data_IF_093426755394
#
_entry.id   IF_093426755394
#
_cell.length_a   1.000
_cell.length_b   1.000
_cell.length_c   1.000
_cell.angle_alpha   90.00
_cell.angle_beta   90.00
_cell.angle_gamma   90.00
#
_symmetry.space_group_name_H-M   'P 1'
#
loop_
_entity.id
_entity.type
_entity.pdbx_description
1 polymer ?
#
# COMPACT_ATOMS: atom_id res chain seq x y z
N UNK A 1 -2.76 4.64 -10.43
CA UNK A 1 -1.73 3.42 -9.90
C UNK A 1 -1.47 3.01 -11.50
N UNK A 2 -0.12 3.05 -11.32
CA UNK A 2 0.83 1.98 -12.58
C UNK A 2 1.06 0.70 -12.33
N UNK A 3 0.94 0.00 -12.69
CA UNK A 3 1.28 -1.85 -12.78
C UNK A 3 2.56 -1.79 -12.53
N UNK A 4 3.01 -2.91 -11.75
CA UNK A 4 4.85 -3.05 -11.64
C UNK A 4 4.79 -4.64 -12.49
N UNK A 5 6.27 -4.22 -13.13
CA UNK A 5 6.72 -5.74 -13.57
C UNK A 5 6.05 -5.47 -15.37
N UNK A 6 5.67 -7.02 -15.19
CA UNK A 6 4.56 -6.49 -16.40
C UNK A 6 3.35 -6.57 -16.32
N UNK A 7 3.22 -6.49 -15.37
CA UNK A 7 1.73 -5.24 -15.36
C UNK A 7 1.77 -3.75 -15.57
N UNK A 8 3.16 -3.16 -15.82
CA UNK A 8 2.94 -2.23 -16.36
C UNK A 8 3.02 -1.72 -17.80
N UNK A 9 1.44 -1.76 -18.04
CA UNK A 9 1.44 -1.64 -19.46
C UNK A 9 1.38 -0.41 -20.27
N UNK A 10 0.99 -0.27 -21.45
CA UNK A 10 1.17 1.17 -21.85
C UNK A 10 -0.90 1.34 -21.62
N UNK A 11 -0.71 2.14 -21.32
CA UNK A 11 -2.44 2.74 -20.75
C UNK A 11 -2.48 4.35 -21.96
N UNK A 12 -4.04 4.10 -22.27
CA UNK A 12 -4.40 5.20 -22.62
C UNK A 12 -4.42 6.31 -22.02
N UNK A 13 -4.89 6.24 -20.97
CA UNK A 13 -4.89 7.46 -19.57
C UNK A 13 -4.91 6.63 -18.45
N UNK A 14 -5.03 7.13 -17.21
CA UNK A 14 -5.24 6.67 -15.61
C UNK A 14 -5.77 8.00 -15.16
N UNK A 15 -6.75 7.62 -14.44
CA UNK A 15 -7.70 8.53 -13.65
C UNK A 15 -7.07 8.17 -11.99
N UNK A 16 -6.61 8.99 -11.44
CA UNK A 16 -5.83 8.76 -10.57
C UNK A 16 -7.65 9.06 -9.57
N UNK A 17 -6.86 9.26 -8.10
CA UNK A 17 -7.88 9.69 -6.99
C UNK A 17 -8.45 11.00 -7.14
N UNK A 18 -7.50 11.70 -7.37
CA UNK A 18 -7.41 13.16 -7.22
C UNK A 18 -8.55 13.49 -8.35
N UNK A 19 -7.97 13.06 -9.62
CA UNK A 19 -8.83 13.62 -10.92
C UNK A 19 -10.26 12.55 -10.33
N UNK A 20 -10.43 11.62 -9.93
CA UNK A 20 -11.86 11.39 -9.67
C UNK A 20 -12.73 12.09 -8.80
N UNK A 21 -11.98 12.18 -7.59
CA UNK A 21 -12.69 13.26 -6.56
C UNK A 21 -12.99 14.76 -7.34
N UNK A 22 -12.00 15.17 -8.63
CA UNK A 22 -12.40 16.64 -9.37
C UNK A 22 -13.55 16.28 -10.61
N UNK A 23 -13.73 14.71 -10.80
CA UNK A 23 -14.97 14.93 -11.75
C UNK A 23 -16.12 14.34 -11.03
N UNK A 24 -15.78 13.96 -9.95
CA UNK A 24 -16.78 13.83 -9.32
C UNK A 24 -17.62 15.04 -8.54
N UNK A 25 -17.13 16.19 -8.84
CA UNK A 25 -17.42 18.08 -8.45
C UNK A 25 -16.96 18.21 -7.21
N UNK A 26 -16.01 17.41 -6.87
CA UNK A 26 -15.31 17.35 -5.21
C UNK A 26 -14.03 18.64 -5.24
N UNK A 27 -13.87 19.44 -4.31
CA UNK A 27 -12.85 19.88 -4.16
C UNK A 27 -11.58 19.42 -3.10
N UNK A 28 -10.41 19.42 -3.66
CA UNK A 28 -9.26 18.75 -2.91
C UNK A 28 -8.34 19.98 -2.38
N UNK A 29 -7.69 19.86 -1.50
CA UNK A 29 -6.79 20.91 -0.90
C UNK A 29 -5.82 21.51 -1.65
N UNK A 30 -5.83 22.07 -2.04
CA UNK A 30 -4.44 22.54 -2.81
C UNK A 30 -2.99 22.57 -2.00
N UNK A 31 -3.32 23.01 -0.79
CA UNK A 31 -2.66 22.56 0.15
C UNK A 31 -1.70 21.04 0.60
N UNK A 32 -2.63 20.57 0.80
CA UNK A 32 -1.97 19.26 0.69
C UNK A 32 -1.75 18.29 -0.89
N UNK A 33 -2.08 18.94 -1.68
CA UNK A 33 -1.54 18.82 -3.41
C UNK A 33 -0.26 18.98 -3.05
N UNK A 34 0.06 20.44 -3.08
CA UNK A 34 1.53 20.56 -3.30
C UNK A 34 2.43 20.20 -2.20
N UNK A 35 1.90 19.97 -0.75
CA UNK A 35 2.63 19.79 0.22
C UNK A 35 3.09 17.90 -0.57
N UNK A 36 2.35 17.36 -0.91
CA UNK A 36 2.62 15.65 -1.23
C UNK A 36 3.37 16.00 -2.64
N UNK A 37 3.28 16.66 -3.46
CA UNK A 37 4.17 17.10 -4.61
C UNK A 37 5.61 17.38 -4.37
N UNK A 38 5.68 18.45 -3.46
CA UNK A 38 7.12 18.46 -2.96
C UNK A 38 7.69 17.52 -2.39
N UNK A 39 7.22 16.85 -1.58
CA UNK A 39 7.56 15.47 -0.67
C UNK A 39 7.81 14.58 -1.65
N UNK A 40 6.67 13.85 -3.15
CA UNK A 40 7.28 12.94 -3.76
C UNK A 40 8.65 13.42 -5.13
N UNK A 41 8.88 14.76 -5.32
CA UNK A 41 10.01 15.37 -5.85
C UNK A 41 11.12 15.30 -4.86
N UNK A 42 10.81 15.50 -3.75
CA UNK A 42 12.71 15.32 -2.94
C UNK A 42 12.93 13.93 -2.85
N UNK A 43 11.77 12.70 -2.35
CA UNK A 43 11.99 11.60 -3.02
C UNK A 43 12.65 11.07 -4.11
N UNK A 44 12.26 11.45 -5.28
CA UNK A 44 12.67 10.97 -6.72
C UNK A 44 14.00 11.55 -7.05
N UNK A 45 14.23 13.39 -6.29
CA UNK A 45 15.54 13.59 -6.63
C UNK A 45 16.38 13.10 -5.48
N UNK A 46 16.34 12.99 -4.12
CA UNK A 46 17.40 12.20 -3.78
C UNK A 46 17.28 10.51 -4.54
N UNK A 47 16.49 9.82 -4.45
CA UNK A 47 16.85 8.36 -5.33
C UNK A 47 17.82 8.74 -6.29
N UNK A 48 17.09 9.58 -7.28
CA UNK A 48 18.16 9.77 -8.74
C UNK A 48 19.86 10.38 -8.03
N UNK A 49 19.75 10.58 -7.08
CA UNK A 49 21.08 11.49 -6.70
C UNK A 49 22.25 9.73 -6.06
N UNK A 50 21.31 9.52 -5.51
CA UNK A 50 21.93 8.02 -4.63
C UNK A 50 22.24 7.27 -5.92
N UNK A 51 21.37 7.03 -6.90
CA UNK A 51 21.54 6.08 -8.16
C UNK A 51 23.23 6.77 -9.23
N UNK A 52 23.21 8.07 -9.56
CA UNK A 52 24.13 8.68 -9.91
C UNK A 52 25.48 8.33 -9.55
N UNK A 53 24.96 8.43 -7.81
CA UNK A 53 26.71 8.33 -6.94
C UNK A 53 26.98 6.80 -7.17
N UNK A 54 25.40 5.62 -7.24
CA UNK A 54 26.43 4.18 -7.51
C UNK A 54 26.86 4.13 -8.70
N UNK A 55 26.59 4.69 -9.60
CA UNK A 55 26.74 4.78 -11.08
C UNK A 55 28.28 4.88 -11.43
N UNK A 56 28.61 6.10 -10.45
CA UNK A 56 30.25 5.99 -10.66
C UNK A 56 30.84 5.03 -10.37
N UNK A 57 30.76 4.14 -9.65
CA UNK A 57 31.14 2.91 -9.21
C UNK A 57 30.68 1.29 -9.52
N UNK A 58 29.55 1.27 -9.96
CA UNK A 58 28.41 0.30 -10.52
C UNK A 58 27.25 0.76 -11.23
N UNK A 59 27.77 0.91 -13.10
CA UNK A 59 27.00 0.94 -13.53
C UNK A 59 26.20 -0.39 -13.86
N UNK A 60 25.99 -1.53 -13.65
CA UNK A 60 24.86 -2.05 -13.56
C UNK A 60 24.17 -2.34 -12.29
N UNK A 61 24.47 -1.66 -11.05
CA UNK A 61 23.41 -2.33 -10.20
C UNK A 61 23.01 -0.90 -10.06
N UNK A 62 23.10 0.58 -11.02
CA UNK A 62 22.78 1.54 -10.90
C UNK A 62 21.57 1.67 -11.89
N UNK A 63 21.99 0.67 -13.25
CA UNK A 63 20.87 0.70 -14.17
C UNK A 63 19.70 -0.63 -14.17
N UNK A 64 20.10 -1.24 -12.74
CA UNK A 64 19.44 -1.99 -12.38
C UNK A 64 18.26 -1.47 -11.35
N UNK A 65 18.86 -0.60 -10.28
CA UNK A 65 18.04 0.40 -9.65
C UNK A 65 16.87 1.33 -10.51
N UNK A 66 17.00 1.73 -11.67
CA UNK A 66 16.07 2.61 -12.64
C UNK A 66 15.43 1.61 -12.87
N UNK A 67 15.55 0.67 -13.24
CA UNK A 67 14.27 -0.24 -13.80
C UNK A 67 13.67 -1.24 -12.71
N UNK A 68 14.31 -1.51 -11.55
CA UNK A 68 13.35 -2.19 -10.72
C UNK A 68 12.38 -1.14 -9.55
N UNK A 69 11.49 -1.61 -9.46
CA UNK A 69 10.59 -0.86 -8.68
C UNK A 69 11.27 -0.32 -7.26
N UNK A 70 10.84 1.03 -7.21
CA UNK A 70 11.48 1.33 -5.66
C UNK A 70 10.40 1.02 -4.68
N UNK A 71 10.65 0.49 -3.20
CA UNK A 71 9.83 0.73 -2.28
C UNK A 71 9.51 2.22 -1.82
N UNK A 72 8.32 2.45 -1.41
CA UNK A 72 7.62 3.31 -0.80
C UNK A 72 8.43 4.17 0.47
N UNK A 73 8.05 5.39 -0.13
CA UNK A 73 8.67 6.01 0.86
C UNK A 73 8.25 6.23 2.43
N UNK A 74 9.00 5.81 3.45
CA UNK A 74 8.07 6.61 5.12
C UNK A 74 6.77 7.40 4.73
N UNK A 75 5.81 7.52 5.27
CA UNK A 75 4.90 8.43 4.79
C UNK A 75 4.97 10.00 5.21
N UNK A 76 4.26 10.55 4.83
CA UNK A 76 4.72 12.54 5.31
C UNK A 76 3.98 12.28 6.45
N UNK A 77 5.04 13.03 7.20
CA UNK A 77 4.45 13.50 8.36
C UNK A 77 3.85 15.08 8.43
N UNK A 78 2.85 15.48 9.31
CA UNK A 78 2.06 16.51 9.65
C UNK A 78 2.47 16.78 10.96
N UNK A 79 2.14 18.73 11.09
CA UNK A 79 2.19 18.97 12.82
C UNK A 79 0.66 19.23 13.01
N UNK A 80 -0.05 19.23 14.13
CA UNK A 80 -1.05 18.97 14.58
C UNK A 80 -1.69 20.51 14.02
N UNK A 81 -0.85 21.68 14.02
CA UNK A 81 -1.55 22.64 13.39
C UNK A 81 -1.95 22.72 11.72
N UNK A 82 -0.80 21.94 10.83
CA UNK A 82 -1.05 21.45 9.86
C UNK A 82 -2.41 21.02 9.18
N UNK A 83 -2.49 20.15 10.32
CA UNK A 83 -3.70 19.12 10.36
C UNK A 83 -5.12 19.73 10.70
N UNK A 84 -5.10 20.64 11.71
CA UNK A 84 -6.25 21.43 12.52
C UNK A 84 -6.40 22.85 11.04
N UNK A 85 -5.76 22.99 10.34
CA UNK A 85 -5.68 23.90 9.78
C UNK A 85 -6.46 23.45 8.20
N UNK A 86 -5.94 21.89 7.70
CA UNK A 86 -7.00 21.73 6.77
C UNK A 86 -8.71 20.92 7.60
N UNK A 87 -8.29 20.67 8.62
CA UNK A 87 -9.85 19.82 8.74
C UNK A 87 -10.44 21.63 9.41
N UNK A 88 -9.83 22.62 8.87
CA UNK A 88 -11.10 23.58 9.05
C UNK A 88 -11.73 24.03 7.82
N UNK A 89 -11.13 23.49 6.54
CA UNK A 89 -11.35 23.75 5.81
C UNK A 89 -12.02 22.95 4.65
N UNK A 90 -11.83 20.98 5.42
CA UNK A 90 -12.31 20.05 4.61
C UNK A 90 -13.44 19.89 5.18
N UNK A 91 -14.58 18.82 4.43
CA UNK A 91 -15.41 18.13 5.17
C UNK A 91 -15.42 16.86 6.04
N UNK A 92 -14.30 16.06 5.29
CA UNK A 92 -14.10 15.01 5.30
C UNK A 92 -12.51 14.59 5.23
N UNK A 93 -11.65 13.92 6.13
CA UNK A 93 -10.39 13.04 5.58
C UNK A 93 -10.64 12.08 4.64
N UNK A 94 -10.34 11.55 3.51
CA UNK A 94 -9.33 10.48 2.75
C UNK A 94 -8.21 10.32 3.17
N UNK A 95 -7.62 9.15 3.92
CA UNK A 95 -6.34 8.55 3.79
C UNK A 95 -6.11 6.76 3.29
N UNK A 96 -5.32 7.46 2.13
CA UNK A 96 -4.86 6.18 1.54
C UNK A 96 -3.43 5.47 1.70
N UNK A 97 -3.44 4.18 1.92
CA UNK A 97 -2.81 3.32 2.64
C UNK A 97 -2.43 2.37 0.88
N UNK A 98 -1.82 2.52 0.47
CA UNK A 98 -0.93 1.41 -0.22
C UNK A 98 0.27 0.39 0.35
N UNK A 99 -0.13 -0.47 -1.14
CA UNK A 99 1.09 -1.56 -1.24
C UNK A 99 1.71 -1.73 -2.36
N UNK A 100 2.99 -1.97 -2.64
CA UNK A 100 3.17 -2.58 -3.41
C UNK A 100 3.61 -4.13 -4.04
N UNK A 101 2.67 -4.61 -4.44
CA UNK A 101 2.76 -6.10 -5.06
C UNK A 101 2.92 -6.15 -6.61
N UNK A 102 4.25 -6.68 -6.93
CA UNK A 102 4.44 -6.99 -8.38
C UNK A 102 5.78 -7.96 -8.61
N UNK A 103 6.17 -7.79 -9.82
CA UNK A 103 7.04 -8.72 -10.48
C UNK A 103 8.76 -8.50 -9.48
N UNK A 104 9.53 -9.78 -9.54
CA UNK A 104 10.81 -8.90 -8.95
C UNK A 104 11.30 -9.58 -7.37
N UNK A 105 10.33 -8.88 -6.32
CA UNK A 105 10.30 -8.93 -5.46
C UNK A 105 8.56 -9.55 -4.19
N UNK A 106 9.44 -10.38 -3.23
CA UNK A 106 8.06 -10.57 -2.70
C UNK A 106 7.84 -9.72 -1.36
N UNK A 107 6.45 -9.08 -1.05
CA UNK A 107 6.67 -8.40 0.18
C UNK A 107 7.16 -9.09 1.44
N UNK A 108 7.44 -8.39 2.09
CA UNK A 108 7.96 -8.45 3.86
C UNK A 108 7.07 -8.73 4.07
N UNK A 109 7.18 -9.96 5.79
CA UNK A 109 5.83 -10.19 6.66
C UNK A 109 5.68 -8.95 7.37
N UNK A 110 6.60 -8.13 7.33
CA UNK A 110 6.82 -6.88 7.90
C UNK A 110 5.66 -5.67 7.43
N UNK A 111 5.60 -5.77 5.86
CA UNK A 111 4.48 -4.78 5.18
C UNK A 111 2.87 -5.37 5.19
N UNK A 112 2.70 -6.37 6.00
CA UNK A 112 1.43 -6.82 6.63
C UNK A 112 1.12 -5.74 7.54
N UNK A 113 1.67 -5.32 7.92
CA UNK A 113 1.61 -4.46 9.88
C UNK A 113 1.37 -2.91 8.19
N UNK A 114 0.86 -1.38 9.54
CA UNK A 114 1.11 -0.16 9.05
C UNK A 114 2.35 -0.16 10.02
N UNK A 115 3.26 0.66 9.01
CA UNK A 115 4.53 1.49 9.35
C UNK A 115 4.49 2.29 10.57
N UNK A 116 5.24 2.53 10.94
CA UNK A 116 4.99 3.70 12.28
C UNK A 116 4.95 4.99 11.48
N UNK A 117 5.09 5.36 10.41
CA UNK A 117 4.69 6.64 10.27
C UNK A 117 3.38 6.04 10.13
N UNK A 118 2.79 5.45 9.09
CA UNK A 118 1.45 5.30 8.73
C UNK A 118 0.27 5.53 9.59
N UNK A 119 0.95 4.61 10.84
CA UNK A 119 0.14 4.59 12.18
C UNK A 119 -0.06 5.87 12.90
N UNK A 120 1.19 6.48 13.01
CA UNK A 120 1.02 7.47 13.13
C UNK A 120 0.08 8.96 12.97
N UNK A 121 0.39 9.21 11.39
CA UNK A 121 -0.32 9.69 10.60
C UNK A 121 -1.99 9.51 10.86
N UNK A 122 -2.45 8.31 10.44
CA UNK A 122 -3.86 7.92 11.19
C UNK A 122 -4.10 8.44 12.23
N UNK A 123 -3.36 8.13 13.37
CA UNK A 123 -3.60 8.76 14.46
C UNK A 123 -3.89 10.00 14.78
N UNK A 124 -3.07 10.92 14.28
CA UNK A 124 -3.08 12.24 14.29
C UNK A 124 -4.63 12.83 13.39
N UNK A 125 -4.72 11.89 12.29
CA UNK A 125 -5.50 12.74 11.46
C UNK A 125 -7.23 12.23 11.97
N UNK A 126 -6.92 11.12 12.45
CA UNK A 126 -8.55 11.12 13.25
C UNK A 126 -8.80 11.63 14.57
N UNK A 127 -7.54 11.81 15.50
CA UNK A 127 -7.89 12.62 16.24
C UNK A 127 -8.28 14.20 15.79
N UNK A 128 -7.73 15.01 15.36
CA UNK A 128 -7.60 16.09 14.93
C UNK A 128 -9.26 16.40 13.73
N UNK A 129 -9.66 15.10 13.06
CA UNK A 129 -10.23 15.62 12.38
C UNK A 129 -11.61 14.97 13.19
N UNK A 130 -12.25 14.10 14.20
CA UNK A 130 -13.09 13.70 15.30
C UNK A 130 -13.21 14.91 16.18
N UNK A 131 -12.06 15.89 16.98
CA UNK A 131 -12.73 17.06 17.58
C UNK A 131 -12.83 17.89 17.16
N UNK A 132 -12.90 18.17 15.68
CA UNK A 132 -13.69 18.93 14.61
C UNK A 132 -15.07 18.20 14.15
N UNK A 133 -15.33 17.32 14.81
CA UNK A 133 -16.89 16.74 14.51
C UNK A 133 -17.11 16.36 13.07
N UNK A 134 -15.71 15.93 12.58
CA UNK A 134 -15.63 15.57 10.74
C UNK A 134 -14.82 14.03 10.88
N UNK A 135 -15.91 13.44 9.93
CA UNK A 135 -15.23 11.95 9.78
C UNK A 135 -14.02 11.62 8.74
N UNK A 136 -13.31 10.68 8.93
CA UNK A 136 -11.76 10.24 8.31
C UNK A 136 -12.24 8.76 7.93
N UNK A 137 -11.94 8.43 6.19
CA UNK A 137 -11.97 7.47 6.01
C UNK A 137 -10.34 6.80 5.04
N UNK A 138 -10.39 5.87 5.66
CA UNK A 138 -9.23 4.87 5.22
C UNK A 138 -9.53 4.35 3.57
N UNK A 139 -8.55 4.63 2.76
CA UNK A 139 -8.57 4.18 1.01
C UNK A 139 -7.79 3.00 1.53
N UNK A 140 -7.57 1.58 1.13
CA UNK A 140 -6.86 0.91 0.64
C UNK A 140 -6.27 0.15 -0.61
N UNK A 141 -5.80 0.81 -0.95
CA UNK A 141 -4.89 0.40 -2.16
C UNK A 141 -3.70 -0.79 -2.00
N UNK A 142 -4.20 -1.78 -2.68
CA UNK A 142 -3.45 -2.85 -1.96
C UNK A 142 -3.77 -4.20 -2.89
N UNK A 143 -2.73 -4.89 -3.19
CA UNK A 143 -3.13 -6.08 -3.77
C UNK A 143 -3.25 -7.49 -2.65
N UNK A 144 -3.30 -6.96 -1.79
CA UNK A 144 -2.92 -8.39 -1.10
C UNK A 144 -3.74 -8.04 0.29
N UNK A 145 -3.78 -8.63 1.53
CA UNK A 145 -3.98 -8.43 2.95
C UNK A 145 -3.02 -7.66 3.57
N UNK A 146 -3.54 -6.94 4.55
CA UNK A 146 -2.68 -6.14 5.85
C UNK A 146 -3.16 -6.47 7.12
N UNK A 147 -2.65 -6.05 8.29
CA UNK A 147 -3.39 -6.33 9.58
C UNK A 147 -4.35 -4.74 9.19
N UNK A 148 -5.37 -5.36 9.96
CA UNK A 148 -6.38 -4.21 10.92
C UNK A 148 -6.53 -3.96 12.10
N UNK A 149 -6.67 -4.81 12.60
CA UNK A 149 -7.11 -5.14 14.12
C UNK A 149 -6.90 -4.47 14.85
N UNK A 150 -5.27 -3.41 15.28
CA UNK A 150 -4.85 -2.87 15.89
C UNK A 150 -5.87 -1.44 15.51
N UNK A 151 -6.37 -1.01 14.34
CA UNK A 151 -6.95 0.38 13.69
C UNK A 151 -7.91 0.12 13.52
N UNK A 152 -8.54 -0.79 13.15
CA UNK A 152 -9.49 -0.55 11.92
C UNK A 152 -10.99 0.26 12.86
N UNK A 153 -10.68 0.60 14.33
CA UNK A 153 -11.39 1.30 14.73
C UNK A 153 -11.44 2.54 14.95
N UNK A 154 -10.75 3.12 14.71
CA UNK A 154 -9.80 4.86 14.64
C UNK A 154 -10.65 5.32 13.36
N UNK A 155 -10.35 5.04 12.10
CA UNK A 155 -11.50 6.01 11.16
C UNK A 155 -12.74 5.03 11.13
N UNK A 156 -13.84 5.83 10.70
CA UNK A 156 -15.46 6.42 10.42
C UNK A 156 -15.45 5.19 9.47
N UNK A 157 -14.53 4.57 8.15
CA UNK A 157 -14.72 3.62 7.25
C UNK A 157 -13.57 3.15 6.41
N UNK A 158 -13.52 2.11 6.11
CA UNK A 158 -12.66 1.68 5.68
C UNK A 158 -13.33 1.20 4.28
N UNK A 159 -12.62 1.70 3.22
CA UNK A 159 -12.76 1.03 1.49
C UNK A 159 -11.65 0.45 0.98
N UNK A 160 -11.62 -0.94 0.58
CA UNK A 160 -10.92 -1.74 0.26
C UNK A 160 -11.03 -1.56 -1.49
N UNK A 161 -9.97 -0.56 -2.18
CA UNK A 161 -10.08 -0.78 -3.71
C UNK A 161 -9.36 -1.49 -4.43
N UNK A 162 -8.29 -2.02 -3.77
CA UNK A 162 -7.60 -3.15 -4.13
C UNK A 162 -6.73 -2.23 -4.97
N UNK A 163 -6.49 -3.17 -6.42
CA UNK A 163 -5.68 -2.63 -7.60
C UNK A 163 -6.89 -2.31 -8.47
N UNK A 164 -7.35 -1.51 -8.51
CA UNK A 164 -8.02 -0.79 -9.43
C UNK A 164 -7.54 -0.47 -10.72
N UNK A 165 -7.99 -0.65 -12.17
CA UNK A 165 -7.22 -0.52 -13.22
C UNK A 165 -7.56 1.36 -13.84
N UNK A 166 -7.54 1.76 -15.04
CA UNK A 166 -6.89 2.69 -15.40
C UNK A 166 -8.39 4.12 -15.01
N UNK A 167 -9.59 3.39 -14.49
CA UNK A 167 -10.64 4.44 -14.13
C UNK A 167 -10.97 3.77 -12.55
N UNK A 168 -9.86 3.99 -11.63
CA UNK A 168 -9.57 3.22 -10.37
C UNK A 168 -10.26 4.65 -9.69
N UNK A 169 -10.01 6.11 -9.85
CA UNK A 169 -10.38 7.16 -9.32
C UNK A 169 -11.84 7.55 -9.51
N UNK A 170 -12.12 7.17 -10.74
CA UNK A 170 -13.70 7.51 -10.56
C UNK A 170 -14.46 6.24 -10.47
N UNK A 171 -13.86 4.71 -10.06
CA UNK A 171 -14.70 3.95 -9.37
C UNK A 171 -14.81 3.87 -7.83
N UNK A 172 -13.88 4.33 -7.58
CA UNK A 172 -13.35 4.69 -6.07
C UNK A 172 -14.15 5.98 -5.29
N UNK A 173 -14.65 6.78 -6.36
CA UNK A 173 -15.48 8.50 -6.08
C UNK A 173 -16.47 7.78 -5.81
N UNK A 174 -17.20 7.23 -6.90
CA UNK A 174 -18.47 6.64 -7.54
C UNK A 174 -19.26 5.95 -5.61
N UNK A 175 -17.94 5.29 -5.44
CA UNK A 175 -18.54 4.14 -4.07
C UNK A 175 -18.12 5.46 -3.19
N UNK A 176 -17.21 6.56 -2.61
CA UNK A 176 -17.18 7.00 -1.57
C UNK A 176 -18.47 8.36 -1.81
N UNK A 177 -18.81 8.39 -2.92
CA UNK A 177 -19.71 9.24 -2.71
C UNK A 177 -21.28 8.78 -2.62
N UNK A 178 -21.64 7.77 -2.07
CA UNK A 178 -22.58 6.51 -2.56
C UNK A 178 -23.60 6.63 -3.48
N UNK A 179 -22.77 7.00 -5.09
CA UNK A 179 -23.30 7.37 -6.44
C UNK A 179 -23.68 5.34 -6.47
N UNK A 180 -22.36 4.66 -5.89
CA UNK A 180 -22.36 3.17 -6.26
C UNK A 180 -22.76 2.67 -4.84
N UNK A 181 -23.50 1.47 -4.18
CA UNK A 181 -22.68 1.05 -2.95
C UNK A 181 -22.07 -0.37 -3.56
N UNK A 182 -20.84 -0.20 -2.40
CA UNK A 182 -20.15 -1.71 -2.66
C UNK A 182 -20.35 -2.95 -2.58
N UNK A 183 -20.10 -3.46 -3.60
CA UNK A 183 -20.78 -4.62 -3.68
C UNK A 183 -19.61 -5.68 -3.63
N UNK A 184 -18.43 -5.80 -4.11
CA UNK A 184 -17.36 -6.41 -3.89
C UNK A 184 -17.45 -7.39 -2.49
N UNK A 185 -17.01 -8.54 -2.37
CA UNK A 185 -16.67 -9.59 -1.26
C UNK A 185 -15.40 -9.77 -1.29
N UNK A 186 -14.75 -9.96 -0.06
CA UNK A 186 -13.09 -10.37 0.23
C UNK A 186 -13.47 -11.70 -0.03
N UNK A 187 -11.86 -11.89 -0.78
CA UNK A 187 -12.07 -13.15 -1.76
C UNK A 187 -11.21 -14.42 -0.60
N UNK A 188 -10.80 -13.77 0.92
CA UNK A 188 -9.98 -13.84 1.61
C UNK A 188 -10.35 -13.58 3.31
N UNK A 189 -10.03 -14.64 4.16
CA UNK A 189 -10.11 -13.94 5.67
C UNK A 189 -8.85 -12.94 5.59
N UNK A 190 -9.24 -11.74 6.60
CA UNK A 190 -8.17 -10.95 6.61
C UNK A 190 -7.69 -11.73 8.41
N UNK A 191 -6.65 -12.04 8.82
CA UNK A 191 -6.03 -12.73 9.75
C UNK A 191 -5.59 -11.16 10.90
N UNK A 192 -6.01 -11.81 12.28
CA UNK A 192 -5.12 -10.26 13.33
C UNK A 192 -3.63 -10.60 13.21
N UNK A 193 -3.18 -11.48 13.00
CA UNK A 193 -1.88 -11.65 12.76
C UNK A 193 -1.16 -12.44 11.56
N UNK A 194 0.16 -12.14 10.99
CA UNK A 194 0.42 -12.62 9.89
C UNK A 194 0.88 -13.95 10.17
N UNK A 195 1.11 -14.67 11.53
CA UNK A 195 1.20 -15.88 11.80
C UNK A 195 -0.10 -16.88 11.85
N UNK A 196 -1.62 -16.23 11.95
CA UNK A 196 -2.54 -17.37 11.93
C UNK A 196 -2.61 -17.92 10.62
N UNK A 197 -2.04 -17.41 9.35
CA UNK A 197 -2.51 -18.19 8.12
C UNK A 197 -1.11 -19.52 8.04
N UNK A 198 -1.56 -20.00 7.80
CA UNK A 198 -1.13 -21.43 8.09
C UNK A 198 0.64 -21.78 7.13
N UNK A 199 0.32 -20.98 6.04
CA UNK A 199 1.03 -20.78 4.76
C UNK A 199 2.45 -19.43 5.29
N UNK A 200 2.44 -18.94 6.25
CA UNK A 200 3.17 -17.78 6.97
C UNK A 200 4.55 -18.54 7.05
N UNK A 201 4.41 -19.87 7.52
CA UNK A 201 5.54 -20.57 8.05
C UNK A 201 6.66 -20.94 6.97
N UNK A 202 6.19 -20.60 5.35
CA UNK A 202 6.51 -20.86 4.58
C UNK A 202 7.13 -19.77 3.52
N UNK A 203 5.80 -18.37 3.81
CA UNK A 203 5.76 -17.59 2.86
C UNK A 203 5.93 -16.24 3.39
N UNK A 204 6.60 -14.80 3.61
CA UNK A 204 7.63 -14.78 2.48
C UNK A 204 8.74 -15.69 2.72
N UNK A 205 9.83 -16.55 2.12
CA UNK A 205 10.71 -16.91 1.91
C UNK A 205 12.27 -15.60 2.72
N UNK A 206 12.24 -15.92 3.87
CA UNK A 206 13.13 -14.84 4.14
C UNK A 206 14.61 -14.95 3.58
N UNK A 207 14.52 -14.16 2.78
CA UNK A 207 15.82 -14.24 1.47
C UNK A 207 16.54 -13.26 1.98
N UNK A 208 17.99 -13.64 2.80
CA UNK A 208 18.59 -13.07 3.60
C UNK A 208 19.91 -12.89 2.47
N UNK A 209 19.71 -13.93 1.05
CA UNK A 209 20.81 -13.87 -0.07
C UNK A 209 20.68 -12.25 -0.77
N UNK A 210 21.87 -11.72 -1.53
CA UNK A 210 21.57 -11.17 -2.93
C UNK A 210 21.34 -11.55 -3.56
N UNK A 211 20.27 -11.18 -4.31
CA UNK A 211 19.83 -10.78 -5.58
C UNK A 211 21.20 -10.95 -6.62
N UNK A 212 21.72 -11.91 -7.16
CA UNK A 212 22.41 -11.45 -7.78
C UNK A 212 22.15 -12.17 -9.41
N UNK A 213 21.57 -11.60 -9.99
CA UNK A 213 20.56 -11.24 -11.39
C UNK A 213 21.40 -12.23 -12.49
N UNK A 214 22.55 -12.69 -12.05
CA UNK A 214 23.07 -13.42 -13.18
C UNK A 214 23.16 -14.96 -12.64
N UNK A 215 22.76 -15.68 -11.59
CA UNK A 215 22.04 -17.32 -11.56
C UNK A 215 23.36 -17.21 -10.17
N UNK A 216 23.27 -16.32 -9.29
CA UNK A 216 23.95 -17.01 -7.80
C UNK A 216 22.69 -16.15 -6.76
N UNK A 217 22.12 -16.93 -6.45
CA UNK A 217 21.04 -16.81 -5.51
C UNK A 217 22.13 -17.43 -4.51
N UNK A 218 23.04 -16.57 -3.72
CA UNK A 218 23.72 -17.06 -2.10
C UNK A 218 22.45 -17.99 -1.44
N UNK A 219 21.88 -18.68 -1.53
CA UNK A 219 20.57 -19.13 -0.39
C UNK A 219 21.23 -19.43 0.78
N UNK A 220 20.83 -18.26 1.86
CA UNK A 220 20.95 -18.46 3.10
C UNK A 220 20.35 -19.53 3.60
N UNK A 221 19.74 -19.74 4.51
CA UNK A 221 19.03 -20.50 5.67
C UNK A 221 17.35 -20.98 5.12
N UNK A 222 17.28 -20.89 3.69
CA UNK A 222 16.53 -20.86 2.99
C UNK A 222 16.01 -22.15 2.99
N UNK A 223 14.67 -23.20 4.16
CA UNK A 223 13.97 -23.84 3.77
C UNK A 223 13.50 -24.29 2.66
N UNK A 224 13.68 -24.82 1.70
CA UNK A 224 12.58 -25.18 0.42
C UNK A 224 12.63 -24.38 -0.57
N UNK A 225 13.85 -23.88 -0.98
CA UNK A 225 14.08 -23.41 -2.33
C UNK A 225 13.22 -23.95 -3.74
N UNK A 226 13.47 -25.04 -3.50
CA UNK A 226 13.01 -25.69 -4.85
C UNK A 226 11.70 -26.81 -5.30
N UNK A 227 10.98 -26.51 -3.38
CA UNK A 227 9.33 -27.31 -3.49
C UNK A 227 9.35 -26.27 -2.49
N UNK A 228 7.48 -26.37 -2.41
CA UNK A 228 6.65 -26.02 -0.88
C UNK A 228 5.97 -26.94 -0.44
N UNK A 229 5.51 -27.35 0.67
CA UNK A 229 4.66 -28.30 1.03
C UNK A 229 3.37 -27.58 1.03
N UNK A 230 2.03 -27.60 0.29
CA UNK A 230 1.06 -27.35 0.80
C UNK A 230 0.42 -27.92 1.95
N UNK A 231 0.85 -27.64 3.40
CA UNK A 231 0.24 -28.34 4.02
C UNK A 231 -1.25 -28.31 5.03
N UNK A 232 -1.80 -26.84 4.04
CA UNK A 232 -2.86 -26.88 4.50
C UNK A 232 -4.18 -28.11 3.94
N UNK A 233 -3.72 -28.21 2.62
CA UNK A 233 -4.15 -29.05 1.87
C UNK A 233 -5.43 -28.43 1.71
N UNK A 234 -6.87 -29.17 1.73
CA UNK A 234 -8.19 -28.22 1.10
C UNK A 234 -8.15 -27.29 2.31
N UNK A 235 -7.65 -26.99 3.17
CA UNK A 235 -8.25 -26.26 4.51
C UNK A 235 -7.62 -24.75 4.48
N UNK A 236 -7.30 -24.26 2.78
CA UNK A 236 -6.66 -22.74 2.61
C UNK A 236 -7.01 -21.68 3.08
N UNK A 237 -7.14 -20.65 3.32
CA UNK A 237 -7.66 -19.34 3.77
C UNK A 237 -8.85 -19.60 4.18
N UNK A 238 -10.38 -18.99 3.96
CA UNK A 238 -11.32 -18.69 4.77
C UNK A 238 -11.82 -20.42 5.22
N UNK A 239 -11.29 -21.75 4.65
CA UNK A 239 -11.48 -22.83 4.79
C UNK A 239 -10.91 -23.20 6.08
N UNK A 240 -10.01 -22.95 6.18
CA UNK A 240 -9.01 -23.41 7.58
C UNK A 240 -9.71 -22.23 8.42
N UNK A 241 -10.19 -21.15 8.92
CA UNK A 241 -10.78 -20.57 9.91
C UNK A 241 -12.29 -20.80 9.94
N UNK A 242 -13.42 -21.18 8.98
CA UNK A 242 -14.38 -21.77 9.14
C UNK A 242 -14.18 -23.24 9.85
N UNK A 243 -13.66 -24.01 9.45
CA UNK A 243 -13.55 -24.83 10.07
C UNK A 243 -12.80 -25.62 11.27
N UNK A 244 -11.94 -24.72 11.68
CA UNK A 244 -11.18 -24.65 13.20
C UNK A 244 -11.83 -23.56 13.71
N UNK A 245 -12.75 -23.15 13.75
CA UNK A 245 -13.48 -21.69 14.79
C UNK A 245 -11.97 -20.76 15.80
N UNK A 246 -11.18 -20.50 14.67
CA UNK A 246 -10.16 -19.23 14.86
C UNK A 246 -10.66 -18.22 14.99
#
# INVERSE_FOLDING_TARGET
>A
MLGTGSGNVNHAYVVSLLDGLKNGGYTVSDDLKQAYEKFWGDYHQAREAEIAEIEKTDKQRAMMMRFLPSGLPAEKQFTVAELEAQAAKADIAVLTIGRISGEFFDRKSSDFNLGDSELNLLKQVCDVYHKAGKQVVVLLNIGGVIETASWKDLPDAILCAGQAGQEGGNSVVDVLSGKQSPSGKFTMTWPVKFTDVYSSKNFPVDQTAKLDFMNTVERGNVKNVDWTNYEEDIYVGYRYFDSFEE
#
